data_IF_678861837772
#
_entry.id   IF_678861837772
#
_cell.length_a   1.000
_cell.length_b   1.000
_cell.length_c   1.000
_cell.angle_alpha   90.00
_cell.angle_beta   90.00
_cell.angle_gamma   90.00
#
_symmetry.space_group_name_H-M   'P 1'
#
loop_
_entity.id
_entity.type
_entity.pdbx_description
1 polymer ?
#
# COMPACT_ATOMS: atom_id res chain seq x y z
N UNK A 1 20.54 17.47 -21.73
CA UNK A 1 21.89 18.26 -21.79
C UNK A 1 21.19 19.89 -22.11
N UNK A 2 21.20 20.80 -21.19
CA UNK A 2 21.15 21.98 -21.25
C UNK A 2 22.20 22.65 -21.76
N UNK A 3 22.34 23.34 -23.32
CA UNK A 3 22.63 24.05 -23.67
C UNK A 3 23.78 24.60 -22.88
N UNK A 4 25.12 25.14 -23.17
CA UNK A 4 25.88 25.70 -22.41
C UNK A 4 26.05 27.19 -22.82
N UNK A 5 26.05 28.21 -22.78
CA UNK A 5 25.66 29.67 -22.66
C UNK A 5 26.31 30.33 -23.78
N UNK A 6 27.68 29.77 -24.36
CA UNK A 6 28.45 29.58 -25.74
C UNK A 6 27.22 28.55 -26.90
N UNK A 7 26.66 27.74 -26.88
CA UNK A 7 26.22 27.39 -27.60
C UNK A 7 24.66 28.12 -27.87
N UNK A 8 24.18 28.87 -26.86
CA UNK A 8 22.83 29.79 -26.84
C UNK A 8 23.24 30.86 -27.73
N UNK A 9 24.44 31.44 -27.54
CA UNK A 9 25.11 32.42 -28.45
C UNK A 9 25.23 32.44 -29.85
N UNK A 10 25.90 31.15 -30.16
CA UNK A 10 26.10 30.43 -31.29
C UNK A 10 25.00 30.49 -32.43
N UNK A 11 24.30 29.80 -31.98
CA UNK A 11 22.82 29.70 -32.34
C UNK A 11 21.47 30.36 -32.70
N UNK A 12 21.83 31.58 -31.34
CA UNK A 12 21.83 33.00 -31.92
C UNK A 12 22.01 33.75 -33.31
N UNK A 13 23.90 33.91 -33.50
CA UNK A 13 24.28 34.55 -33.79
C UNK A 13 24.08 33.75 -35.46
N UNK A 14 24.38 32.81 -35.68
CA UNK A 14 24.15 31.78 -37.19
C UNK A 14 22.69 31.11 -37.50
N UNK A 15 21.70 32.05 -36.59
CA UNK A 15 20.28 31.22 -37.33
C UNK A 15 19.96 29.86 -37.73
N UNK A 16 20.62 28.96 -36.88
CA UNK A 16 20.32 27.85 -37.17
C UNK A 16 19.36 27.10 -36.35
N UNK A 17 18.13 26.41 -37.21
CA UNK A 17 17.12 25.92 -36.34
C UNK A 17 18.09 24.98 -35.80
N UNK A 18 16.89 24.95 -34.65
CA UNK A 18 17.73 24.65 -33.10
C UNK A 18 17.01 23.00 -33.47
N UNK A 19 18.15 22.24 -33.51
CA UNK A 19 17.19 20.52 -33.53
C UNK A 19 16.14 20.80 -32.19
N UNK A 20 15.39 20.37 -32.25
CA UNK A 20 14.40 20.02 -30.66
C UNK A 20 15.11 19.38 -29.91
N UNK A 21 16.50 19.25 -29.46
CA UNK A 21 17.09 17.92 -28.13
C UNK A 21 15.89 17.72 -27.74
N UNK A 22 15.37 16.42 -27.58
CA UNK A 22 14.12 15.96 -26.42
C UNK A 22 15.14 15.57 -25.24
N UNK A 23 14.74 15.67 -24.22
CA UNK A 23 15.60 15.87 -22.74
C UNK A 23 15.08 14.20 -22.79
N UNK A 24 15.90 13.03 -23.04
CA UNK A 24 15.43 12.03 -22.49
C UNK A 24 16.06 11.27 -21.03
N UNK A 25 16.58 12.32 -20.66
CA UNK A 25 17.45 11.95 -19.20
C UNK A 25 15.91 11.18 -18.32
N UNK A 26 16.60 10.16 -17.01
CA UNK A 26 15.83 9.25 -16.39
C UNK A 26 15.57 10.43 -15.19
N UNK A 27 14.36 10.70 -14.90
CA UNK A 27 13.98 11.38 -13.30
C UNK A 27 13.78 10.55 -12.38
N UNK A 28 14.01 10.96 -11.59
CA UNK A 28 13.04 10.06 -9.91
C UNK A 28 11.53 10.69 -10.63
N UNK A 29 10.83 9.56 -10.48
CA UNK A 29 9.02 9.75 -9.93
C UNK A 29 8.82 10.28 -9.25
N UNK A 30 7.35 11.55 -9.12
CA UNK A 30 7.35 12.67 -8.14
C UNK A 30 6.88 11.49 -7.39
N UNK A 31 6.39 10.67 -7.12
CA UNK A 31 6.15 9.75 -5.75
C UNK A 31 7.49 9.21 -5.17
N UNK A 32 8.53 8.86 -5.57
CA UNK A 32 9.91 8.10 -5.24
C UNK A 32 10.58 10.00 -4.64
N UNK A 33 10.83 9.65 -3.18
CA UNK A 33 11.69 10.41 -2.07
C UNK A 33 13.26 9.44 -1.94
N UNK A 34 14.16 9.82 -1.53
CA UNK A 34 15.34 9.00 -1.48
C UNK A 34 16.21 9.94 -0.97
N UNK A 35 17.71 9.42 -0.57
CA UNK A 35 18.90 10.11 -0.38
C UNK A 35 19.76 8.72 -1.13
N UNK A 36 21.13 9.20 -2.14
CA UNK A 36 21.38 8.72 -3.17
C UNK A 36 22.73 8.41 -2.21
N UNK A 37 22.86 7.31 -1.80
CA UNK A 37 23.81 6.29 -1.08
C UNK A 37 25.10 5.86 -1.76
N UNK A 38 24.97 5.77 -3.54
CA UNK A 38 26.37 5.40 -3.99
C UNK A 38 26.01 5.39 -5.55
N UNK A 39 26.85 5.69 -6.66
CA UNK A 39 26.84 5.99 -7.88
C UNK A 39 28.12 5.03 -8.63
N UNK A 40 27.41 4.15 -8.96
CA UNK A 40 28.98 3.17 -9.73
C UNK A 40 28.39 3.30 -11.41
N UNK A 41 29.48 3.25 -11.91
CA UNK A 41 29.77 3.50 -13.55
C UNK A 41 30.50 2.44 -13.90
N UNK A 42 29.63 1.90 -15.03
CA UNK A 42 30.01 0.41 -16.09
C UNK A 42 30.66 1.46 -17.39
N UNK A 43 32.05 0.48 -17.73
CA UNK A 43 31.95 1.43 -19.10
C UNK A 43 32.79 0.57 -19.73
N UNK A 44 32.51 0.38 -21.16
CA UNK A 44 33.48 -1.14 -22.14
C UNK A 44 35.15 -0.70 -21.86
N UNK A 45 35.19 0.29 -21.47
CA UNK A 45 36.55 0.84 -21.95
C UNK A 45 37.41 0.01 -20.45
N UNK A 46 36.30 -0.50 -19.02
CA UNK A 46 36.66 -1.26 -18.04
C UNK A 46 36.26 -2.48 -18.11
N UNK A 47 36.18 -2.92 -19.56
CA UNK A 47 35.58 -4.80 -19.25
C UNK A 47 34.32 -4.93 -18.71
N UNK A 48 33.54 -4.05 -18.49
CA UNK A 48 32.10 -4.34 -17.97
C UNK A 48 31.48 -5.04 -18.96
N UNK A 49 30.46 -6.09 -19.02
CA UNK A 49 29.41 -6.56 -20.01
C UNK A 49 27.67 -5.48 -19.96
N UNK A 50 27.89 -4.50 -20.65
CA UNK A 50 26.93 -4.16 -20.76
C UNK A 50 26.07 -4.53 -22.09
N UNK A 51 25.00 -4.37 -21.76
CA UNK A 51 23.84 -4.61 -22.92
C UNK A 51 24.01 -4.25 -24.23
N UNK A 52 23.69 -4.59 -25.04
CA UNK A 52 23.34 -4.03 -26.59
C UNK A 52 23.42 -3.08 -27.24
N UNK A 53 24.13 -2.43 -27.21
CA UNK A 53 23.85 -0.72 -27.70
C UNK A 53 24.26 0.61 -26.96
N UNK A 54 24.70 -0.11 -25.44
CA UNK A 54 24.84 0.91 -24.66
C UNK A 54 26.72 1.36 -24.37
N UNK A 55 27.09 2.09 -24.33
CA UNK A 55 28.41 2.53 -24.25
C UNK A 55 29.09 2.90 -22.91
N UNK A 56 27.86 3.37 -21.89
CA UNK A 56 27.96 3.40 -19.98
C UNK A 56 26.85 3.20 -19.78
N UNK A 57 26.70 2.45 -18.82
CA UNK A 57 25.79 2.42 -17.66
C UNK A 57 25.79 3.14 -16.36
N UNK A 58 24.77 3.82 -15.57
CA UNK A 58 25.44 4.44 -14.47
C UNK A 58 24.10 3.91 -13.61
N UNK A 59 24.73 3.01 -12.53
CA UNK A 59 23.93 2.19 -11.09
C UNK A 59 23.80 3.40 -9.74
N UNK A 60 22.80 3.87 -9.85
CA UNK A 60 22.43 4.86 -8.73
C UNK A 60 21.71 4.40 -7.94
N UNK A 61 22.39 4.29 -6.42
CA UNK A 61 21.96 3.45 -5.26
C UNK A 61 21.10 4.33 -4.35
N UNK A 62 19.91 4.45 -4.25
CA UNK A 62 19.04 5.42 -3.39
C UNK A 62 18.25 4.75 -2.47
N UNK A 63 18.64 5.38 -1.34
CA UNK A 63 18.26 4.71 -0.27
C UNK A 63 16.87 5.83 0.07
N UNK A 64 15.48 4.67 0.91
CA UNK A 64 14.47 5.72 1.09
C UNK A 64 14.01 4.65 2.17
N UNK A 65 13.70 5.66 3.61
CA UNK A 65 13.01 5.06 4.52
C UNK A 65 11.62 5.22 4.63
N UNK A 66 10.83 3.88 4.57
CA UNK A 66 9.36 3.97 4.06
C UNK A 66 8.87 3.54 5.35
N UNK A 67 8.55 4.46 6.39
CA UNK A 67 7.48 4.12 7.57
C UNK A 67 6.13 3.66 6.91
N UNK A 68 5.18 2.62 8.29
CA UNK A 68 4.41 2.23 8.21
C UNK A 68 2.89 3.00 8.21
N UNK A 69 2.27 3.15 7.09
CA UNK A 69 1.57 4.06 6.80
C UNK A 69 -0.24 3.34 6.56
N UNK A 70 -1.03 3.64 6.51
CA UNK A 70 -2.29 3.24 6.39
C UNK A 70 -2.68 3.07 5.21
N UNK A 71 -2.92 1.78 4.72
CA UNK A 71 -3.39 1.33 3.73
C UNK A 71 -1.79 0.55 3.43
N UNK A 72 -0.62 0.33 4.23
CA UNK A 72 0.21 -0.48 4.32
C UNK A 72 -0.37 -1.85 4.46
N UNK A 73 -0.17 -3.28 3.71
CA UNK A 73 -0.36 -4.34 4.18
C UNK A 73 0.29 -5.37 5.23
N UNK A 74 0.18 -5.68 6.12
CA UNK A 74 1.16 -6.40 7.12
C UNK A 74 0.50 -8.04 7.32
N UNK A 75 1.01 -9.41 7.95
CA UNK A 75 0.47 -10.12 7.91
C UNK A 75 1.60 -11.10 9.21
N UNK A 76 0.29 -11.92 9.90
CA UNK A 76 1.27 -12.89 10.88
C UNK A 76 2.04 -13.89 10.11
N UNK A 77 2.63 -15.00 10.76
CA UNK A 77 2.85 -16.46 9.93
C UNK A 77 1.83 -17.52 9.81
N UNK A 78 0.50 -16.95 9.95
CA UNK A 78 -0.85 -17.83 9.70
C UNK A 78 -1.42 -17.72 8.75
N UNK A 79 -1.26 -17.14 7.87
CA UNK A 79 -2.12 -16.59 6.75
C UNK A 79 -3.27 -15.53 7.65
N UNK A 80 -2.89 -15.13 8.72
CA UNK A 80 -3.91 -13.77 8.83
C UNK A 80 -3.03 -12.33 8.29
N UNK A 81 -3.49 -11.87 7.46
CA UNK A 81 -3.20 -10.69 6.76
C UNK A 81 -4.23 -9.83 6.63
N UNK A 82 -3.83 -8.69 7.16
CA UNK A 82 -4.66 -7.45 7.12
C UNK A 82 -4.32 -6.04 6.42
N UNK A 83 -4.67 -5.00 5.98
CA UNK A 83 -4.25 -3.42 5.40
C UNK A 83 -4.57 -2.71 7.08
N UNK A 84 -3.71 -2.11 7.45
CA UNK A 84 -3.51 -0.75 8.51
C UNK A 84 -4.67 0.67 7.75
N UNK A 85 -5.86 0.43 9.09
CA UNK A 85 -7.17 1.09 8.70
C UNK A 85 -6.67 2.35 9.27
N UNK A 86 -6.31 2.42 10.97
CA UNK A 86 -5.91 3.68 11.60
C UNK A 86 -4.72 3.39 12.04
N UNK A 87 -3.48 4.64 12.61
CA UNK A 87 -2.73 4.64 12.93
C UNK A 87 -3.43 5.60 14.11
N UNK A 88 -3.18 5.13 15.37
CA UNK A 88 -3.34 6.01 16.51
C UNK A 88 -2.62 7.37 17.45
N UNK A 89 -2.50 7.74 18.13
CA UNK A 89 -1.25 8.20 18.77
C UNK A 89 -1.12 7.16 19.95
N UNK A 90 0.14 7.20 20.46
CA UNK A 90 0.05 6.21 21.26
C UNK A 90 -1.02 6.02 23.11
N UNK A 91 -0.84 7.57 23.37
CA UNK A 91 -1.61 7.83 24.46
C UNK A 91 -3.44 7.10 24.29
N UNK A 92 -3.86 7.30 22.71
CA UNK A 92 -5.08 6.62 22.40
C UNK A 92 -4.96 5.18 22.61
N UNK A 93 -3.71 4.42 22.55
CA UNK A 93 -4.14 2.83 22.10
C UNK A 93 -4.69 2.33 24.06
N UNK A 94 -5.25 1.11 24.04
CA UNK A 94 -5.74 0.22 25.06
C UNK A 94 -4.37 0.25 25.91
N UNK A 95 -4.10 -0.11 27.07
CA UNK A 95 -2.87 -0.43 27.75
C UNK A 95 -3.54 -1.38 28.69
N UNK A 96 -2.59 -2.00 29.41
CA UNK A 96 -2.85 -3.00 29.86
C UNK A 96 -2.66 -2.58 31.87
N UNK A 97 -2.94 -3.80 33.06
CA UNK A 97 -2.67 -2.92 34.12
C UNK A 97 -1.70 -2.53 34.77
N UNK A 98 -0.43 -3.09 34.00
CA UNK A 98 0.93 -2.29 34.20
C UNK A 98 1.19 -0.57 33.78
N UNK A 99 0.41 -0.42 32.99
CA UNK A 99 0.41 0.80 31.77
C UNK A 99 1.13 1.18 30.27
N UNK A 100 1.87 -0.38 30.09
CA UNK A 100 1.84 -0.51 29.00
C UNK A 100 1.40 -0.36 27.66
N UNK A 101 0.89 0.69 26.74
CA UNK A 101 0.05 0.29 25.69
C UNK A 101 0.51 -0.97 24.76
N UNK A 102 -0.92 -1.18 24.13
CA UNK A 102 -0.92 -2.31 23.16
C UNK A 102 -0.49 -1.68 21.40
N UNK A 103 0.71 -2.49 21.01
CA UNK A 103 0.98 -1.73 19.93
C UNK A 103 0.01 -2.02 18.24
N UNK A 104 -0.65 -3.12 18.50
CA UNK A 104 -1.35 -3.36 17.59
C UNK A 104 -2.81 -3.70 17.88
N UNK A 105 -3.72 -3.27 17.18
CA UNK A 105 -5.34 -3.82 17.49
C UNK A 105 -5.88 -5.04 16.58
N UNK A 106 -6.49 -5.96 16.66
CA UNK A 106 -6.78 -6.70 15.58
C UNK A 106 -8.22 -7.16 16.06
N UNK A 107 -8.79 -7.23 14.48
CA UNK A 107 -10.00 -8.22 14.50
C UNK A 107 -10.29 -9.27 14.64
N UNK A 108 -11.10 -9.30 15.59
CA UNK A 108 -11.48 -11.01 16.13
C UNK A 108 -12.30 -12.18 15.15
N UNK A 109 -13.25 -11.28 14.04
CA UNK A 109 -14.02 -11.83 12.91
C UNK A 109 -13.01 -12.51 12.02
N UNK A 110 -11.41 -11.83 11.91
CA UNK A 110 -10.89 -12.67 10.79
C UNK A 110 -10.23 -14.12 11.69
N UNK A 111 -10.60 -14.55 12.40
CA UNK A 111 -10.17 -16.13 13.37
C UNK A 111 -10.86 -17.34 12.85
N UNK A 112 -12.50 -16.91 13.32
CA UNK A 112 -13.04 -17.82 13.02
C UNK A 112 -13.53 -18.69 12.02
N UNK A 113 -13.76 -18.24 10.98
CA UNK A 113 -14.42 -18.31 9.69
C UNK A 113 -12.90 -19.19 8.99
N UNK A 114 -11.49 -18.54 9.38
CA UNK A 114 -10.45 -18.98 8.53
C UNK A 114 -9.17 -20.30 9.42
N UNK A 115 -10.04 -20.55 10.72
CA UNK A 115 -10.15 -21.84 11.43
C UNK A 115 -8.22 -21.56 11.39
N UNK A 116 -7.39 -20.76 11.53
CA UNK A 116 -6.30 -20.44 11.91
C UNK A 116 -5.80 -20.09 12.98
N UNK A 117 -6.21 -21.25 13.85
CA UNK A 117 -5.89 -21.41 15.85
C UNK A 117 -4.77 -21.10 16.03
N UNK A 118 -3.16 -21.26 15.17
CA UNK A 118 -2.15 -21.33 15.90
C UNK A 118 -1.70 -19.91 15.91
N UNK A 119 -2.25 -18.62 15.60
CA UNK A 119 -2.12 -17.00 15.69
C UNK A 119 -2.56 -16.92 17.03
N UNK A 120 -3.48 -17.56 17.64
CA UNK A 120 -4.22 -17.32 18.87
C UNK A 120 -2.98 -18.30 19.91
N UNK A 121 -2.36 -19.42 19.53
CA UNK A 121 -1.34 -20.01 20.46
C UNK A 121 0.01 -19.17 20.23
N UNK A 122 0.14 -18.91 19.29
CA UNK A 122 1.66 -17.83 19.06
C UNK A 122 1.38 -16.77 19.80
N UNK A 123 0.19 -16.27 20.20
CA UNK A 123 -0.03 -15.18 20.49
C UNK A 123 -0.14 -15.09 22.20
N UNK A 124 -0.67 -16.70 22.74
CA UNK A 124 -0.39 -16.61 24.30
C UNK A 124 0.78 -16.58 24.63
N UNK A 125 1.64 -17.52 24.16
CA UNK A 125 2.84 -18.10 24.00
C UNK A 125 4.35 -17.37 24.49
N UNK A 126 3.66 -16.44 23.13
CA UNK A 126 4.51 -15.10 23.03
C UNK A 126 4.26 -14.42 24.41
N UNK A 127 3.32 -13.80 25.36
CA UNK A 127 3.18 -13.61 26.35
C UNK A 127 3.48 -14.13 27.46
N UNK A 128 3.18 -15.43 27.38
CA UNK A 128 4.34 -16.25 28.43
C UNK A 128 5.93 -15.73 28.59
N UNK A 129 6.47 -16.27 26.77
CA UNK A 129 7.77 -16.58 26.84
C UNK A 129 8.45 -15.33 27.27
N UNK A 130 7.49 -13.71 26.91
CA UNK A 130 8.09 -12.01 26.82
C UNK A 130 8.19 -12.06 28.53
N UNK A 131 7.10 -12.29 29.33
CA UNK A 131 7.51 -12.73 30.84
C UNK A 131 8.11 -13.20 31.51
N UNK A 132 8.78 -14.96 30.92
CA UNK A 132 9.57 -15.75 31.65
C UNK A 132 11.16 -14.72 30.61
N UNK A 133 10.84 -14.50 30.11
CA UNK A 133 12.48 -13.70 29.71
C UNK A 133 13.13 -14.69 28.60
N UNK A 134 12.49 -15.68 27.53
CA UNK A 134 12.57 -16.81 27.13
C UNK A 134 11.98 -16.62 25.82
N UNK A 135 13.04 -17.48 25.05
CA UNK A 135 12.09 -18.05 23.60
C UNK A 135 11.95 -19.25 23.16
N UNK A 136 10.53 -19.48 23.01
CA UNK A 136 10.16 -20.81 22.72
C UNK A 136 10.22 -21.59 21.78
N UNK A 137 10.79 -22.82 21.45
CA UNK A 137 10.91 -23.54 20.08
C UNK A 137 9.38 -24.24 20.27
N UNK A 138 8.46 -24.49 19.24
CA UNK A 138 7.86 -25.80 18.89
C UNK A 138 8.10 -26.46 18.12
N UNK A 139 7.91 -27.59 18.51
CA UNK A 139 8.42 -28.93 17.62
C UNK A 139 6.89 -29.28 16.91
N UNK A 140 7.46 -29.31 15.70
CA UNK A 140 6.10 -29.29 14.57
C UNK A 140 5.47 -30.89 15.04
N UNK A 141 4.26 -31.06 14.68
CA UNK A 141 3.04 -32.07 14.93
C UNK A 141 3.20 -32.08 16.57
N UNK A 142 3.10 -31.54 17.37
CA UNK A 142 3.13 -31.56 18.86
C UNK A 142 1.56 -32.13 19.37
N UNK A 143 0.37 -31.70 18.26
CA UNK A 143 -0.66 -33.08 18.50
C UNK A 143 -0.29 -34.48 18.58
N UNK A 144 0.70 -35.34 17.95
CA UNK A 144 1.14 -36.18 17.88
C UNK A 144 1.58 -36.77 19.52
N UNK A 145 2.06 -35.82 20.27
CA UNK A 145 1.98 -36.09 21.79
C UNK A 145 0.41 -36.01 22.57
N UNK A 146 -0.70 -36.05 21.56
CA UNK A 146 -2.04 -35.81 22.08
C UNK A 146 -2.53 -34.55 21.82
N UNK A 147 -4.53 -34.48 21.38
CA UNK A 147 -5.16 -33.84 21.55
C UNK A 147 -5.09 -32.56 21.81
N UNK A 148 -4.77 -32.52 23.58
CA UNK A 148 -4.98 -31.39 23.73
C UNK A 148 -3.39 -30.93 24.41
N UNK A 149 -2.07 -31.62 24.04
CA UNK A 149 -1.00 -31.15 24.45
C UNK A 149 -0.81 -29.98 24.51
N UNK A 150 -1.01 -29.04 23.38
CA UNK A 150 -0.62 -27.69 22.87
C UNK A 150 -1.56 -26.61 23.75
N UNK A 151 -2.62 -27.10 24.59
CA UNK A 151 -3.32 -26.17 25.39
C UNK A 151 -2.63 -26.40 26.63
N UNK A 152 -2.62 -27.78 26.80
CA UNK A 152 -1.76 -28.03 28.39
C UNK A 152 -0.50 -27.13 28.46
N UNK A 153 0.30 -27.25 27.42
CA UNK A 153 1.66 -26.55 27.46
C UNK A 153 1.73 -25.28 27.73
N UNK A 154 0.69 -24.68 26.82
CA UNK A 154 0.35 -23.06 26.85
C UNK A 154 0.06 -22.40 28.18
N UNK A 155 -1.21 -23.58 28.73
CA UNK A 155 -1.75 -23.60 30.24
C UNK A 155 0.08 -23.21 31.61
N UNK A 156 0.33 -23.74 31.32
CA UNK A 156 1.76 -24.37 32.12
C UNK A 156 2.39 -22.86 31.95
N UNK A 157 2.88 -22.67 30.91
CA UNK A 157 3.62 -21.93 30.41
C UNK A 157 2.91 -20.35 31.29
N UNK A 158 1.63 -20.24 31.13
CA UNK A 158 1.05 -18.99 31.61
C UNK A 158 0.98 -19.11 33.18
N UNK A 159 0.46 -20.16 33.90
CA UNK A 159 0.78 -20.40 34.97
C UNK A 159 2.15 -20.12 35.94
N UNK A 160 3.10 -20.71 35.32
CA UNK A 160 4.76 -20.15 35.44
C UNK A 160 4.91 -18.66 35.42
N UNK A 161 4.36 -18.05 34.10
CA UNK A 161 4.94 -16.34 33.93
C UNK A 161 3.80 -15.65 35.22
N UNK A 162 3.09 -16.57 35.78
CA UNK A 162 1.67 -15.90 36.97
C UNK A 162 2.47 -15.79 38.41
N UNK A 163 3.02 -16.97 38.59
CA UNK A 163 4.13 -16.87 39.47
C UNK A 163 5.30 -16.04 39.67
N UNK A 164 5.74 -15.36 38.85
CA UNK A 164 6.76 -14.18 39.08
C UNK A 164 6.10 -12.87 39.89
N UNK A 165 7.23 -12.21 40.92
CA UNK A 165 6.59 -11.41 41.80
C UNK A 165 6.15 -10.44 41.26
N UNK A 166 4.91 -9.60 41.52
CA UNK A 166 4.30 -8.71 40.82
C UNK A 166 3.31 -8.77 39.62
N UNK A 167 3.82 -10.04 38.86
CA UNK A 167 2.45 -10.64 37.95
C UNK A 167 1.62 -11.52 37.98
N UNK A 168 1.03 -11.86 38.83
CA UNK A 168 -0.19 -12.36 39.37
C UNK A 168 -1.39 -12.31 38.16
N UNK A 169 -1.77 -10.62 37.85
CA UNK A 169 -2.67 -10.38 36.73
C UNK A 169 -2.48 -11.12 35.13
N UNK A 170 -1.11 -11.82 35.01
CA UNK A 170 -0.56 -11.96 34.05
C UNK A 170 -1.86 -13.19 32.72
N UNK A 171 -1.92 -13.90 34.14
CA UNK A 171 -2.68 -15.13 34.02
C UNK A 171 -3.76 -15.18 35.02
N UNK A 172 -5.05 -15.20 34.52
CA UNK A 172 -6.90 -15.86 34.96
C UNK A 172 -6.73 -17.19 34.43
N UNK A 173 -7.29 -17.85 35.87
CA UNK A 173 -7.36 -18.97 35.46
C UNK A 173 -8.86 -19.63 34.85
N UNK A 174 -9.99 -18.28 35.27
CA UNK A 174 -11.28 -18.39 34.32
C UNK A 174 -11.38 -17.78 33.15
N UNK A 175 -10.18 -17.38 32.57
CA UNK A 175 -10.29 -16.80 30.96
C UNK A 175 -9.00 -16.78 30.64
N UNK A 176 -8.58 -17.61 30.72
CA UNK A 176 -6.97 -18.19 30.41
C UNK A 176 -6.66 -17.62 28.72
N UNK A 177 -5.38 -16.66 29.19
CA UNK A 177 -4.66 -15.61 28.25
C UNK A 177 -5.63 -14.87 27.93
N UNK A 178 -6.99 -13.86 28.77
CA UNK A 178 -7.65 -12.82 28.19
C UNK A 178 -7.03 -12.43 29.31
N UNK A 179 -7.15 -10.74 29.04
CA UNK A 179 -6.21 -9.71 30.62
C UNK A 179 -7.61 -8.32 29.84
N UNK A 180 -7.86 -7.50 31.28
CA UNK A 180 -8.64 -7.08 31.37
C UNK A 180 -8.03 -5.42 31.17
N UNK A 181 -8.29 -5.25 29.87
CA UNK A 181 -8.05 -3.73 29.04
C UNK A 181 -8.34 -2.57 29.59
N UNK A 182 -7.44 -1.38 29.66
CA UNK A 182 -8.36 -0.15 30.09
C UNK A 182 -8.07 0.73 28.39
N UNK A 183 -9.07 1.69 28.26
CA UNK A 183 -9.18 2.66 26.89
C UNK A 183 -8.17 4.04 26.97
N UNK A 184 -7.12 4.00 26.08
CA UNK A 184 -6.26 4.99 26.15
C UNK A 184 -7.16 6.30 26.19
N UNK A 185 -8.33 6.63 25.93
CA UNK A 185 -8.83 8.17 25.57
C UNK A 185 -9.91 8.06 26.95
N UNK A 186 -10.41 7.44 27.39
CA UNK A 186 -11.27 7.38 28.42
C UNK A 186 -10.68 7.01 30.51
N UNK A 187 -9.86 5.70 29.86
CA UNK A 187 -9.54 5.27 31.29
C UNK A 187 -10.49 4.38 31.63
N UNK A 188 -11.59 4.25 30.95
CA UNK A 188 -12.33 2.99 31.26
C UNK A 188 -11.90 1.77 31.27
N UNK A 189 -11.96 0.37 31.99
CA UNK A 189 -12.07 -0.73 31.65
C UNK A 189 -12.71 -1.10 30.45
N UNK A 190 -12.30 -2.06 29.80
CA UNK A 190 -13.26 -2.24 28.65
C UNK A 190 -14.30 -3.82 29.58
N UNK A 191 -15.60 -3.92 28.75
CA UNK A 191 -16.68 -5.20 29.45
C UNK A 191 -16.21 -6.11 29.49
N UNK A 192 -15.53 -6.57 28.73
CA UNK A 192 -14.66 -7.67 28.76
C UNK A 192 -13.25 -7.99 28.76
N UNK A 193 -12.82 -8.88 28.77
CA UNK A 193 -11.44 -9.16 28.96
C UNK A 193 -11.04 -9.98 27.41
N UNK A 194 -9.86 -9.28 27.21
CA UNK A 194 -9.31 -9.21 25.71
C UNK A 194 -8.34 -10.73 25.68
N UNK A 195 -8.11 -10.89 24.22
CA UNK A 195 -7.11 -11.60 24.53
C UNK A 195 -5.41 -10.80 24.12
N UNK A 196 -4.71 -10.95 24.21
CA UNK A 196 -3.29 -10.64 24.49
C UNK A 196 -2.04 -10.75 24.16
N UNK A 197 -1.45 -10.07 23.56
CA UNK A 197 -0.33 -11.19 23.22
C UNK A 197 1.29 -10.56 22.88
N UNK A 198 2.05 -11.38 22.47
CA UNK A 198 2.93 -11.07 21.90
C UNK A 198 3.04 -12.17 20.35
N UNK A 199 2.96 -11.66 18.99
CA UNK A 199 2.89 -12.08 18.03
C UNK A 199 3.93 -11.55 16.98
N UNK A 200 4.00 -12.24 15.94
CA UNK A 200 5.32 -11.75 14.76
C UNK A 200 4.67 -11.44 13.85
N UNK A 201 4.51 -10.42 13.35
CA UNK A 201 4.14 -9.50 12.15
C UNK A 201 5.57 -9.10 11.03
N UNK A 202 4.87 -9.06 9.79
CA UNK A 202 5.88 -8.93 8.87
C UNK A 202 4.55 -7.82 7.85
N UNK A 203 5.61 -7.01 7.14
CA UNK A 203 5.81 -5.62 6.84
C UNK A 203 5.80 -6.25 5.33
N UNK A 204 4.50 -6.63 4.55
CA UNK A 204 4.49 -7.26 3.11
C UNK A 204 4.99 -6.03 2.04
N UNK A 205 5.57 -6.20 0.87
CA UNK A 205 5.94 -5.56 0.16
C UNK A 205 4.89 -4.69 -1.22
N UNK A 206 3.61 -5.05 -0.80
CA UNK A 206 2.57 -4.72 -1.00
C UNK A 206 1.78 -3.40 -0.13
N UNK A 207 2.84 -1.88 -0.94
CA UNK A 207 2.86 -0.63 -0.06
C UNK A 207 1.49 0.00 -0.85
N UNK A 208 0.91 0.95 -0.18
CA UNK A 208 -0.04 1.60 -0.14
C UNK A 208 0.65 2.41 -1.88
N UNK A 209 1.92 3.37 -1.48
CA UNK A 209 2.50 4.07 -2.25
C UNK A 209 2.80 3.84 -3.82
N UNK A 210 2.76 2.51 -3.67
CA UNK A 210 3.32 1.88 -5.07
C UNK A 210 2.00 1.67 -5.51
N UNK A 211 1.18 1.51 -4.80
CA UNK A 211 -0.37 1.44 -5.70
C UNK A 211 -1.37 2.31 -6.20
N UNK A 212 -1.23 3.49 -5.30
CA UNK A 212 -2.30 4.69 -5.01
C UNK A 212 -1.49 5.49 -6.57
N UNK A 213 -2.63 5.58 -6.87
CA UNK A 213 -2.79 6.48 -8.59
C UNK A 213 -4.12 7.32 -8.70
N UNK A 214 -3.74 8.06 -9.15
CA UNK A 214 -4.83 8.95 -9.71
C UNK A 214 -4.34 9.66 -10.98
N UNK A 215 -5.43 10.13 -12.09
CA UNK A 215 -5.38 10.66 -13.02
C UNK A 215 -6.23 12.16 -13.63
N UNK A 216 -5.99 12.71 -13.97
CA UNK A 216 -6.49 14.01 -15.08
C UNK A 216 -6.47 14.31 -15.87
N UNK A 217 -4.95 14.71 -16.33
CA UNK A 217 -5.15 14.08 -18.10
C UNK A 217 -3.69 13.82 -18.37
N UNK A 218 -3.40 12.47 -18.87
CA UNK A 218 -2.22 12.24 -19.19
C UNK A 218 -2.46 11.21 -21.01
N UNK A 219 -1.33 10.57 -20.84
CA UNK A 219 -2.02 9.87 -22.64
C UNK A 219 -2.44 9.08 -22.90
N UNK A 220 -2.78 9.04 -24.35
CA UNK A 220 -3.81 8.32 -24.88
C UNK A 220 -3.19 7.19 -26.19
N UNK A 221 -4.00 6.60 -26.17
CA UNK A 221 -3.80 5.45 -27.25
C UNK A 221 -3.86 6.33 -28.83
N UNK A 222 -3.18 5.63 -29.92
CA UNK A 222 -2.50 6.70 -31.21
C UNK A 222 -3.93 5.88 -31.87
N UNK A 223 -4.17 4.73 -31.63
CA UNK A 223 -5.78 4.24 -32.51
C UNK A 223 -6.91 4.78 -31.65
N UNK A 224 -7.23 4.47 -30.96
CA UNK A 224 -8.27 4.31 -29.92
C UNK A 224 -8.78 5.65 -29.49
N UNK A 225 -8.12 6.37 -29.14
CA UNK A 225 -7.77 7.58 -28.77
C UNK A 225 -8.39 7.53 -27.07
N UNK A 226 -8.11 6.20 -26.39
CA UNK A 226 -9.08 6.12 -25.54
C UNK A 226 -7.42 6.34 -24.30
N UNK A 227 -7.87 6.65 -22.88
CA UNK A 227 -6.63 6.86 -22.03
C UNK A 227 -6.04 5.11 -21.96
N UNK A 228 -4.66 5.52 -22.00
CA UNK A 228 -3.74 4.18 -21.68
C UNK A 228 -3.96 3.47 -20.05
N UNK A 229 -3.86 2.50 -20.13
CA UNK A 229 -4.19 1.34 -18.89
C UNK A 229 -2.58 1.33 -17.68
N UNK A 230 -2.74 1.86 -16.26
CA UNK A 230 -1.86 1.17 -15.58
C UNK A 230 -0.80 2.39 -15.05
N UNK A 231 -0.84 2.54 -13.59
CA UNK A 231 0.06 3.58 -13.25
C UNK A 231 1.22 4.01 -13.93
N UNK A 232 1.97 2.97 -14.05
CA UNK A 232 3.08 3.30 -14.98
C UNK A 232 3.75 4.44 -15.94
N UNK A 233 2.12 3.98 -16.73
CA UNK A 233 1.70 5.25 -17.77
C UNK A 233 0.55 6.20 -17.39
N UNK A 234 0.64 7.04 -16.63
CA UNK A 234 -0.20 7.60 -15.94
C UNK A 234 -1.55 7.26 -16.49
N UNK A 235 -1.99 5.90 -16.79
CA UNK A 235 -3.01 5.33 -17.30
C UNK A 235 -4.11 6.02 -16.49
N UNK A 236 -5.64 5.75 -17.29
CA UNK A 236 -6.59 5.87 -16.61
C UNK A 236 -7.31 4.43 -16.03
N UNK A 237 -8.34 4.16 -14.62
CA UNK A 237 -9.33 3.18 -14.25
C UNK A 237 -10.31 3.12 -15.55
N UNK A 238 -9.83 1.52 -15.76
CA UNK A 238 -11.31 1.07 -16.71
C UNK A 238 -12.23 0.87 -16.35
N UNK A 239 -13.26 1.69 -16.76
CA UNK A 239 -15.01 1.55 -16.55
C UNK A 239 -15.40 0.23 -17.14
N UNK A 240 -15.58 -0.88 -16.28
CA UNK A 240 -16.09 -2.42 -16.90
C UNK A 240 -17.42 -1.97 -17.47
N UNK A 241 -17.70 -3.42 -18.31
CA UNK A 241 -19.66 -3.40 -18.03
C UNK A 241 -20.24 -3.49 -16.57
N UNK A 242 -20.16 -4.22 -15.87
CA UNK A 242 -20.49 -3.95 -14.42
C UNK A 242 -20.67 -2.43 -14.46
N UNK A 243 -19.65 -2.07 -14.09
CA UNK A 243 -19.60 -0.71 -13.68
C UNK A 243 -20.75 0.40 -14.57
N UNK A 244 -20.61 0.23 -15.70
CA UNK A 244 -21.77 0.43 -17.02
C UNK A 244 -23.21 0.23 -16.52
N UNK A 245 -23.36 -0.99 -16.14
CA UNK A 245 -24.67 -1.52 -15.38
C UNK A 245 -25.14 -0.89 -14.16
N UNK A 246 -24.38 -0.51 -13.38
CA UNK A 246 -24.46 0.02 -12.04
C UNK A 246 -24.83 1.57 -12.54
N UNK A 247 -24.29 2.30 -13.30
CA UNK A 247 -24.50 3.84 -13.87
C UNK A 247 -26.07 3.46 -14.54
N UNK A 248 -26.56 3.12 -15.19
CA UNK A 248 -27.98 2.53 -15.75
C UNK A 248 -28.69 2.34 -14.98
N UNK A 249 -28.57 1.22 -13.93
CA UNK A 249 -29.41 0.98 -12.50
C UNK A 249 -29.64 2.52 -12.05
N UNK A 250 -28.84 3.50 -11.52
CA UNK A 250 -29.20 4.76 -10.98
C UNK A 250 -29.59 5.36 -11.90
N UNK A 251 -29.90 5.64 -12.86
CA UNK A 251 -30.54 6.29 -14.06
C UNK A 251 -29.87 7.33 -14.80
N UNK A 252 -28.46 7.58 -13.89
CA UNK A 252 -27.22 8.19 -14.26
C UNK A 252 -26.61 8.50 -15.57
N UNK A 253 -27.69 8.73 -16.51
CA UNK A 253 -27.31 8.84 -17.88
C UNK A 253 -26.72 9.97 -18.40
N UNK A 254 -26.48 10.71 -17.91
CA UNK A 254 -25.43 12.33 -18.00
C UNK A 254 -24.04 11.92 -17.57
N UNK A 255 -24.00 11.48 -16.72
CA UNK A 255 -22.87 10.91 -16.11
C UNK A 255 -22.25 9.88 -16.88
N UNK A 256 -23.25 8.84 -17.26
CA UNK A 256 -22.34 7.62 -18.24
C UNK A 256 -21.81 8.46 -19.82
N UNK A 257 -22.79 9.21 -20.39
CA UNK A 257 -22.55 9.67 -21.29
C UNK A 257 -20.94 10.68 -21.25
N UNK A 258 -20.93 11.57 -20.42
CA UNK A 258 -19.87 12.17 -19.74
C UNK A 258 -18.60 10.88 -20.02
N UNK A 259 -18.36 9.90 -18.98
CA UNK A 259 -17.67 8.53 -19.14
C UNK A 259 -16.82 8.57 -20.73
N UNK A 260 -18.13 7.91 -21.30
CA UNK A 260 -18.26 7.29 -22.67
C UNK A 260 -17.11 7.84 -23.37
N UNK A 261 -17.46 9.54 -23.80
CA UNK A 261 -17.17 10.51 -24.49
C UNK A 261 -16.36 11.52 -24.64
N UNK A 262 -16.22 12.46 -23.36
CA UNK A 262 -15.19 13.81 -23.16
C UNK A 262 -14.20 13.10 -22.36
N UNK A 263 -14.74 11.92 -21.06
CA UNK A 263 -13.02 11.58 -20.49
C UNK A 263 -12.86 10.30 -20.86
N UNK A 264 -13.11 9.95 -22.35
CA UNK A 264 -12.72 8.51 -23.23
C UNK A 264 -12.15 8.55 -24.63
N UNK A 265 -12.59 9.01 -25.72
CA UNK A 265 -12.39 8.85 -27.23
C UNK A 265 -13.10 10.33 -27.50
N UNK A 266 -13.54 11.07 -26.81
CA UNK A 266 -13.99 12.34 -28.00
C UNK A 266 -12.43 13.35 -27.79
N UNK A 267 -12.04 13.28 -28.71
CA UNK A 267 -11.21 14.17 -29.34
C UNK A 267 -11.55 15.91 -28.73
N UNK A 268 -12.54 16.16 -29.86
CA UNK A 268 -13.14 17.10 -29.96
C UNK A 268 -13.67 17.74 -28.63
N UNK A 269 -14.87 16.85 -28.29
CA UNK A 269 -14.99 17.25 -26.75
C UNK A 269 -14.58 17.54 -25.73
N UNK A 270 -12.92 16.90 -25.50
CA UNK A 270 -11.76 16.37 -24.90
C UNK A 270 -11.47 18.06 -24.60
N UNK A 271 -11.20 18.50 -26.07
CA UNK A 271 -9.91 19.77 -26.26
C UNK A 271 -11.01 20.52 -26.29
N UNK A 272 -12.29 20.82 -25.97
CA UNK A 272 -13.00 22.06 -26.19
C UNK A 272 -13.13 22.16 -24.68
N UNK A 273 -13.47 21.01 -23.99
CA UNK A 273 -13.87 21.02 -22.66
C UNK A 273 -12.60 22.03 -21.54
N UNK A 274 -11.12 21.38 -21.78
CA UNK A 274 -10.26 21.62 -21.63
C UNK A 274 -9.89 23.35 -22.21
N UNK A 275 -10.64 24.15 -23.00
CA UNK A 275 -10.28 25.46 -23.34
C UNK A 275 -11.56 26.05 -22.40
N UNK A 276 -12.32 24.99 -22.60
CA UNK A 276 -13.14 25.83 -21.32
C UNK A 276 -13.09 26.11 -20.07
N UNK A 277 -12.29 25.21 -19.34
CA UNK A 277 -12.02 25.18 -17.80
C UNK A 277 -10.76 26.54 -17.82
N UNK A 278 -10.01 26.62 -18.69
CA UNK A 278 -9.05 27.30 -19.30
C UNK A 278 -9.26 28.99 -19.27
N UNK A 279 -10.52 29.32 -19.90
CA UNK A 279 -10.68 30.17 -20.08
C UNK A 279 -11.91 30.75 -18.82
N UNK A 280 -12.28 29.90 -18.44
CA UNK A 280 -13.40 29.99 -17.08
C UNK A 280 -14.93 29.96 -17.98
N UNK A 281 -15.06 29.33 -18.93
CA UNK A 281 -16.41 29.57 -19.76
C UNK A 281 -17.12 27.89 -18.80
N UNK A 282 -18.11 28.07 -19.13
CA UNK A 282 -19.30 26.92 -18.88
C UNK A 282 -18.87 25.95 -20.27
N UNK A 283 -18.61 24.70 -19.52
CA UNK A 283 -18.20 23.26 -20.23
C UNK A 283 -19.51 23.34 -21.52
N UNK A 284 -19.20 22.47 -22.30
CA UNK A 284 -20.30 22.19 -23.62
C UNK A 284 -20.64 21.29 -22.96
N UNK A 285 -21.82 20.50 -23.55
CA UNK A 285 -22.29 19.43 -23.56
C UNK A 285 -21.57 18.21 -24.09
N UNK A 286 -21.67 17.20 -23.76
CA UNK A 286 -21.02 15.88 -23.85
C UNK A 286 -21.65 15.85 -25.46
N UNK A 287 -21.23 15.14 -26.91
CA UNK A 287 -21.40 14.58 -27.59
C UNK A 287 -22.02 13.25 -27.84
N UNK A 288 -22.27 12.33 -28.67
CA UNK A 288 -22.22 11.34 -28.75
C UNK A 288 -21.06 10.27 -28.53
N UNK A 289 -21.04 9.28 -28.23
CA UNK A 289 -19.76 8.16 -28.25
C UNK A 289 -19.60 8.06 -29.55
N UNK A 290 -17.98 7.29 -30.18
CA UNK A 290 -17.62 7.60 -31.38
C UNK A 290 -18.05 5.58 -32.01
N UNK A 291 -18.18 4.96 -30.88
CA UNK A 291 -18.96 3.33 -31.27
C UNK A 291 -20.84 3.65 -31.51
N UNK A 292 -21.04 4.64 -31.03
CA UNK A 292 -22.58 4.88 -31.68
C UNK A 292 -22.62 5.60 -33.05
N UNK A 293 -21.71 6.06 -32.92
CA UNK A 293 -21.25 6.73 -34.79
C UNK A 293 -20.84 5.77 -35.70
N UNK A 294 -20.09 4.99 -35.43
CA UNK A 294 -19.72 3.58 -36.22
C UNK A 294 -21.19 2.47 -36.18
N UNK A 295 -21.53 2.38 -35.34
CA UNK A 295 -23.09 1.60 -35.23
C UNK A 295 -24.46 2.50 -36.01
N UNK A 296 -24.29 3.32 -36.63
CA UNK A 296 -25.33 4.00 -37.05
C UNK A 296 -25.04 4.39 -38.40
N UNK A 297 -23.44 3.88 -38.98
CA UNK A 297 -23.13 4.19 -40.29
C UNK A 297 -22.97 2.64 -41.20
#
# INVERSE_FOLDING_TARGET
>A
IRPTTEEKLLRAIFGEKARDVRDNSLRVPKTEKGRVLDVRIYTREQGDELPPGANMVVRVYVAQRRKIQVGDKMAGRHGNKGIISRILPREDMPYLPDGTPVDIVLNPLGVPSRMNVGQVFELLMGWAASNLNCRVKVVPFDEMYGAEKSHQTVQAFLEEASKQPGKAWVYNPEDPGKLLLKDGRTGEAFDQPVAVGYSHFLKLVHLVDDKIHARSTGPYSLVTQQPLGGKAQQGGQRLGEMEVWALEAYGAAYTLQELLTVKSDDMQGRNEALNAIVKGKPIPRPGTPESFKVLMR
#
